data_IF_666441499467
#
_entry.id   IF_666441499467
#
_cell.length_a   1.000
_cell.length_b   1.000
_cell.length_c   1.000
_cell.angle_alpha   90.00
_cell.angle_beta   90.00
_cell.angle_gamma   90.00
#
_symmetry.space_group_name_H-M   'P 1'
#
loop_
_entity.id
_entity.type
_entity.pdbx_description
1 polymer ?
#
# COMPACT_ATOMS: atom_id res chain seq x y z
N UNK A 1 38.01 -3.89 25.24
CA UNK A 1 39.09 -3.75 24.40
C UNK A 1 38.06 -3.61 22.72
N UNK A 2 37.74 -3.08 21.98
CA UNK A 2 36.81 -2.75 21.05
C UNK A 2 36.43 -4.49 19.78
N UNK A 3 35.07 -4.30 19.99
CA UNK A 3 34.76 -4.27 18.38
C UNK A 3 33.45 -3.99 18.52
N UNK A 4 33.04 -2.21 18.18
CA UNK A 4 33.43 -1.69 17.32
C UNK A 4 32.79 -2.52 15.51
N UNK A 5 31.89 -2.61 15.51
CA UNK A 5 31.52 -3.76 14.44
C UNK A 5 30.09 -3.91 14.01
N UNK A 6 28.91 -3.43 14.68
CA UNK A 6 27.93 -4.48 14.69
C UNK A 6 26.33 -3.26 14.14
N UNK A 7 27.29 -1.87 13.76
CA UNK A 7 26.04 -1.14 13.24
C UNK A 7 26.73 -1.18 11.33
N UNK A 8 25.42 -1.27 10.52
CA UNK A 8 25.20 -1.50 9.25
C UNK A 8 25.41 -2.79 8.51
N UNK A 9 24.06 -3.44 8.90
CA UNK A 9 23.75 -3.95 7.91
C UNK A 9 22.15 -5.22 8.20
N UNK A 10 20.95 -4.24 8.72
CA UNK A 10 19.79 -4.17 8.39
C UNK A 10 18.93 -3.00 8.10
N UNK A 11 19.54 -2.31 8.10
CA UNK A 11 18.63 -1.14 7.30
C UNK A 11 17.23 -1.20 6.10
N UNK A 12 17.03 -2.36 6.42
CA UNK A 12 15.70 -2.50 4.93
C UNK A 12 14.92 -3.86 4.97
N UNK A 13 15.29 -4.67 5.39
CA UNK A 13 13.97 -5.89 5.79
C UNK A 13 13.87 -6.69 7.43
N UNK A 14 12.92 -6.79 7.51
CA UNK A 14 12.39 -7.20 8.79
C UNK A 14 13.17 -8.76 9.31
N UNK A 15 14.07 -8.36 10.43
CA UNK A 15 14.80 -9.54 10.81
C UNK A 15 15.04 -9.29 12.42
N UNK A 16 15.30 -10.89 12.81
CA UNK A 16 15.14 -10.87 14.15
C UNK A 16 16.39 -11.52 15.02
N UNK A 17 17.67 -11.06 15.78
CA UNK A 17 18.83 -11.97 16.09
C UNK A 17 18.33 -12.67 17.29
N UNK A 18 19.28 -13.71 17.22
CA UNK A 18 18.39 -14.42 18.39
C UNK A 18 20.46 -15.42 18.92
N UNK A 19 20.65 -15.50 19.58
CA UNK A 19 22.00 -16.02 20.13
C UNK A 19 21.77 -17.71 20.23
N UNK A 20 22.74 -18.36 19.48
CA UNK A 20 22.67 -20.01 19.65
C UNK A 20 23.94 -19.97 19.33
N UNK A 21 24.40 -21.53 20.60
CA UNK A 21 25.70 -22.04 20.97
C UNK A 21 26.54 -20.67 20.81
N UNK A 22 26.48 -19.43 21.12
CA UNK A 22 27.36 -18.70 21.65
C UNK A 22 27.90 -18.25 20.70
N UNK A 23 26.95 -17.78 19.47
CA UNK A 23 26.83 -17.07 18.23
C UNK A 23 25.76 -16.40 17.96
N UNK A 24 25.69 -15.19 17.25
CA UNK A 24 24.43 -14.50 17.15
C UNK A 24 24.14 -14.71 15.82
N UNK A 25 22.97 -15.04 15.18
CA UNK A 25 21.97 -16.13 13.97
C UNK A 25 20.97 -14.63 14.19
N UNK A 26 21.35 -13.93 12.47
CA UNK A 26 19.98 -13.17 11.79
C UNK A 26 18.93 -14.37 11.43
N UNK A 27 18.40 -13.92 11.70
CA UNK A 27 16.89 -14.97 11.23
C UNK A 27 15.94 -13.75 10.28
N UNK A 28 15.94 -14.60 9.12
CA UNK A 28 15.64 -13.06 8.54
C UNK A 28 13.88 -13.46 8.43
N UNK A 29 13.14 -12.51 8.75
CA UNK A 29 11.67 -12.84 8.14
C UNK A 29 11.43 -12.52 6.91
N UNK A 30 11.98 -13.31 6.21
CA UNK A 30 11.59 -13.56 4.47
C UNK A 30 10.04 -12.92 4.29
N UNK A 31 10.08 -11.99 3.72
CA UNK A 31 8.57 -11.77 3.07
C UNK A 31 8.82 -12.93 2.65
N UNK A 32 7.91 -13.71 2.25
CA UNK A 32 7.89 -15.06 1.00
C UNK A 32 6.55 -14.63 0.73
N UNK A 33 5.99 -13.46 1.01
CA UNK A 33 4.76 -13.61 0.05
C UNK A 33 4.27 -12.16 0.02
N UNK A 34 3.36 -11.88 -1.08
CA UNK A 34 2.82 -10.39 -1.39
C UNK A 34 2.31 -9.65 -0.16
N UNK A 35 1.50 -10.89 1.18
CA UNK A 35 1.15 -10.56 1.85
C UNK A 35 1.76 -9.69 3.09
N UNK A 36 3.06 -9.98 3.23
CA UNK A 36 3.94 -9.42 4.09
C UNK A 36 4.42 -7.85 3.73
N UNK A 37 3.78 -7.11 2.99
CA UNK A 37 4.50 -6.06 1.98
C UNK A 37 3.41 -5.09 2.80
N UNK A 38 3.88 -4.11 3.69
CA UNK A 38 2.89 -3.27 4.25
C UNK A 38 2.15 -2.09 3.81
N UNK A 39 2.53 -2.04 2.31
CA UNK A 39 1.53 -1.21 1.25
C UNK A 39 0.83 -2.13 1.20
N UNK A 40 0.80 -3.54 0.83
CA UNK A 40 0.07 -4.56 0.49
C UNK A 40 -1.14 -4.56 2.02
N UNK A 41 -0.67 -4.52 3.34
CA UNK A 41 -1.78 -4.60 4.28
C UNK A 41 -2.41 -3.23 4.34
N UNK A 42 -1.42 -2.15 4.42
CA UNK A 42 -2.40 -0.69 4.46
C UNK A 42 -3.40 -0.90 3.11
N UNK A 43 -3.07 -1.06 1.80
CA UNK A 43 -4.17 -0.52 0.89
C UNK A 43 -5.47 -2.07 1.03
N UNK A 44 -4.90 -3.18 1.41
CA UNK A 44 -6.40 -4.06 2.08
C UNK A 44 -7.03 -3.64 3.30
N UNK A 45 -6.47 -2.76 4.18
CA UNK A 45 -7.25 -2.22 5.19
C UNK A 45 -7.98 -1.14 5.15
N UNK A 46 -7.74 -0.34 4.31
CA UNK A 46 -8.62 0.69 3.53
C UNK A 46 -9.42 0.63 2.47
N UNK A 47 -9.20 -0.72 1.48
CA UNK A 47 -10.35 -0.78 0.86
C UNK A 47 -11.96 -0.99 1.72
N UNK A 48 -12.13 -1.56 2.53
CA UNK A 48 -13.15 -1.87 3.18
C UNK A 48 -13.46 -0.30 3.66
N UNK A 49 -12.79 0.67 4.07
CA UNK A 49 -13.30 1.86 4.47
C UNK A 49 -13.45 2.69 3.80
N UNK A 50 -13.19 2.75 1.99
CA UNK A 50 -13.87 3.27 0.95
C UNK A 50 -15.09 2.49 0.52
N UNK A 51 -15.24 0.98 0.77
CA UNK A 51 -16.41 0.30 0.26
C UNK A 51 -17.80 1.02 1.16
N UNK A 52 -17.71 1.03 1.91
CA UNK A 52 -18.43 1.17 3.41
C UNK A 52 -18.64 2.75 2.92
N UNK A 53 -17.90 3.50 3.01
CA UNK A 53 -18.29 5.23 2.52
C UNK A 53 -19.31 5.60 0.98
N UNK A 54 -18.82 4.42 0.38
CA UNK A 54 -19.73 4.69 -0.90
C UNK A 54 -21.09 4.11 -0.80
N UNK A 55 -20.67 2.99 0.22
CA UNK A 55 -22.42 1.75 0.18
C UNK A 55 -23.37 3.29 0.92
N UNK A 56 -22.46 4.45 1.72
CA UNK A 56 -23.79 5.03 2.93
C UNK A 56 -24.07 5.97 1.28
N UNK A 57 -23.97 6.05 0.28
CA UNK A 57 -24.54 7.15 -0.97
C UNK A 57 -25.86 7.10 -1.40
N UNK A 58 -26.56 7.66 -1.86
CA UNK A 58 -27.46 7.67 -2.54
C UNK A 58 -27.13 7.01 -3.67
N UNK A 59 -28.24 5.50 -4.35
CA UNK A 59 -27.78 4.23 -5.84
C UNK A 59 -27.46 5.29 -6.80
N UNK A 60 -27.74 6.17 -7.42
CA UNK A 60 -26.89 6.91 -8.21
C UNK A 60 -25.52 7.20 -8.34
N UNK A 61 -25.14 7.83 -7.17
CA UNK A 61 -24.09 8.19 -7.23
C UNK A 61 -22.85 7.00 -6.76
N UNK A 62 -23.59 6.02 -6.22
CA UNK A 62 -22.93 4.50 -6.00
C UNK A 62 -22.70 3.71 -6.94
N UNK A 63 -23.37 4.02 -8.11
CA UNK A 63 -23.21 3.19 -9.36
C UNK A 63 -22.01 4.59 -10.19
N UNK A 64 -22.66 5.68 -10.22
CA UNK A 64 -21.74 6.60 -11.29
C UNK A 64 -19.81 6.64 -10.56
N UNK A 65 -19.92 7.69 -9.59
CA UNK A 65 -18.57 7.51 -9.12
C UNK A 65 -18.29 6.91 -7.99
N UNK A 66 -18.98 6.17 -7.08
CA UNK A 66 -19.03 5.32 -5.84
C UNK A 66 -18.26 3.79 -6.75
N UNK A 67 -18.27 3.37 -8.07
CA UNK A 67 -18.12 2.30 -8.57
C UNK A 67 -16.64 2.73 -9.07
N UNK A 68 -16.54 3.92 -9.08
CA UNK A 68 -14.81 3.92 -10.09
C UNK A 68 -13.86 3.70 -8.75
N UNK A 69 -14.41 4.47 -7.90
CA UNK A 69 -13.75 4.55 -6.04
C UNK A 69 -13.36 3.40 -5.85
N UNK A 70 -14.54 2.34 -5.51
CA UNK A 70 -14.10 0.96 -5.29
C UNK A 70 -13.03 -0.08 -6.51
N UNK A 71 -13.39 0.50 -7.66
CA UNK A 71 -12.34 0.03 -8.66
C UNK A 71 -10.78 0.42 -8.47
N UNK A 72 -11.24 1.62 -8.06
CA UNK A 72 -9.78 2.36 -7.87
C UNK A 72 -9.03 1.95 -7.02
N UNK A 73 -9.53 1.71 -5.84
CA UNK A 73 -9.11 0.87 -4.15
C UNK A 73 -8.68 -0.24 -4.12
N UNK A 74 -9.76 -1.47 -5.14
CA UNK A 74 -9.25 -2.66 -5.53
C UNK A 74 -7.99 -2.83 -5.74
N UNK A 75 -7.72 -1.78 -6.76
CA UNK A 75 -7.03 -1.82 -8.31
C UNK A 75 -5.69 -1.82 -7.39
N UNK A 76 -5.18 -1.21 -6.53
CA UNK A 76 -4.07 -1.10 -5.85
C UNK A 76 -3.39 -2.09 -5.09
N UNK A 77 -4.61 -2.71 -3.78
CA UNK A 77 -3.84 -3.89 -3.86
C UNK A 77 -4.01 -5.22 -4.77
N UNK A 78 -4.55 -5.20 -5.73
CA UNK A 78 -5.20 -6.34 -6.26
C UNK A 78 -3.88 -6.08 -7.59
N UNK A 79 -3.25 -5.35 -7.85
CA UNK A 79 -1.82 -4.81 -8.95
C UNK A 79 -0.52 -5.53 -7.98
N UNK A 80 -0.60 -5.27 -6.57
CA UNK A 80 0.46 -5.60 -5.98
C UNK A 80 0.23 -7.04 -6.10
N UNK A 81 -0.65 -7.83 -5.46
CA UNK A 81 -0.92 -9.16 -5.49
C UNK A 81 -0.49 -9.93 -6.90
N UNK A 82 -0.94 -9.25 -8.03
CA UNK A 82 -0.91 -10.24 -8.84
C UNK A 82 1.04 -10.00 -9.58
N UNK A 83 1.21 -9.06 -9.59
CA UNK A 83 2.73 -8.21 -9.84
C UNK A 83 3.90 -9.17 -8.93
N UNK A 84 3.33 -9.63 -7.87
CA UNK A 84 4.67 -9.55 -7.26
C UNK A 84 5.35 -11.39 -7.33
N UNK A 85 4.78 -12.03 -8.08
CA UNK A 85 5.10 -13.38 -8.74
C UNK A 85 5.84 -13.33 -10.18
N UNK A 86 6.01 -12.05 -10.73
CA UNK A 86 6.56 -11.75 -12.01
C UNK A 86 7.93 -11.31 -11.74
N UNK A 87 8.45 -11.80 -13.02
CA UNK A 87 9.61 -10.74 -13.73
C UNK A 87 9.68 -9.15 -12.82
N UNK A 88 10.94 -8.70 -12.62
CA UNK A 88 10.88 -7.56 -11.53
C UNK A 88 10.46 -6.58 -12.71
N UNK A 89 10.96 -6.60 -14.07
CA UNK A 89 10.29 -5.15 -15.13
C UNK A 89 8.92 -5.10 -14.97
N UNK A 90 8.11 -6.66 -14.71
CA UNK A 90 6.36 -6.38 -14.99
C UNK A 90 6.44 -6.33 -13.32
N UNK A 91 6.45 -6.46 -12.89
CA UNK A 91 6.18 -6.23 -11.23
C UNK A 91 6.33 -4.74 -11.42
N UNK A 92 7.10 -3.96 -11.75
CA UNK A 92 7.05 -2.44 -11.37
C UNK A 92 6.29 -1.84 -12.57
N UNK A 93 6.03 -2.70 -13.82
CA UNK A 93 4.30 -2.31 -14.32
C UNK A 93 3.69 -2.44 -13.62
N UNK A 94 2.82 -3.12 -12.93
CA UNK A 94 1.96 -3.33 -12.11
C UNK A 94 2.28 -2.65 -10.76
N UNK A 95 3.01 -2.51 -10.18
CA UNK A 95 3.03 -1.37 -9.29
C UNK A 95 3.04 0.27 -9.22
N UNK A 96 3.37 0.23 -11.29
CA UNK A 96 3.23 2.16 -12.01
C UNK A 96 1.36 2.14 -11.89
N UNK A 97 0.84 0.61 -12.39
CA UNK A 97 -0.92 0.66 -12.18
C UNK A 97 -1.10 0.68 -11.07
N UNK A 98 -0.39 0.39 -9.68
CA UNK A 98 -1.48 0.66 -8.63
C UNK A 98 -1.17 1.92 -8.10
N UNK A 99 -0.06 2.69 -8.41
CA UNK A 99 0.23 4.54 -7.88
C UNK A 99 -1.17 4.88 -8.65
N UNK A 100 -0.83 4.43 -10.13
CA UNK A 100 -2.07 5.28 -10.75
C UNK A 100 -3.32 5.14 -10.33
N UNK A 101 -3.91 4.02 -10.04
CA UNK A 101 -5.11 3.95 -9.47
C UNK A 101 -5.29 4.78 -7.88
N UNK A 102 -4.09 4.71 -6.81
CA UNK A 102 -3.77 5.74 -5.93
C UNK A 102 -4.52 7.13 -6.56
N UNK A 103 -3.77 7.77 -7.54
CA UNK A 103 -3.42 8.87 -7.60
C UNK A 103 -5.24 9.54 -8.02
N UNK A 104 -5.66 8.64 -8.60
CA UNK A 104 -7.52 8.33 -9.54
C UNK A 104 -8.11 8.16 -8.12
N UNK A 105 -7.65 7.64 -7.42
CA UNK A 105 -8.94 7.35 -5.90
C UNK A 105 -8.81 8.60 -5.45
N UNK A 106 -7.80 9.50 -5.20
CA UNK A 106 -7.90 10.68 -4.52
C UNK A 106 -8.40 11.60 -5.29
N UNK A 107 -8.13 11.27 -6.91
CA UNK A 107 -9.18 12.24 -7.28
C UNK A 107 -10.53 12.47 -7.18
N UNK A 108 -11.02 11.31 -7.45
CA UNK A 108 -12.66 10.66 -6.80
C UNK A 108 -13.00 11.53 -5.84
N UNK A 109 -12.14 11.14 -4.68
CA UNK A 109 -12.31 11.71 -3.03
C UNK A 109 -12.80 13.18 -3.10
N UNK A 110 -12.00 13.91 -4.09
CA UNK A 110 -12.03 15.29 -4.36
C UNK A 110 -13.41 15.60 -4.83
N UNK A 111 -13.58 14.95 -6.02
CA UNK A 111 -14.89 15.09 -6.67
C UNK A 111 -16.10 14.97 -5.72
N UNK A 112 -16.01 13.79 -5.32
CA UNK A 112 -17.12 13.54 -3.98
C UNK A 112 -17.12 14.25 -3.03
N UNK A 113 -16.17 14.87 -2.78
CA UNK A 113 -16.51 15.92 -1.92
C UNK A 113 -17.31 17.30 -2.47
N UNK A 114 -16.36 17.70 -3.82
CA UNK A 114 -17.02 18.90 -4.35
C UNK A 114 -18.68 18.78 -4.66
N UNK A 115 -19.24 17.65 -4.76
CA UNK A 115 -20.22 17.35 -5.13
C UNK A 115 -20.87 17.25 -3.59
N UNK A 116 -20.73 17.16 -2.57
CA UNK A 116 -21.50 16.85 -1.51
C UNK A 116 -21.31 15.49 -0.78
N UNK A 117 -20.56 14.43 -1.47
CA UNK A 117 -21.08 13.17 -0.97
C UNK A 117 -20.57 12.66 0.33
N UNK A 118 -19.22 13.56 0.60
CA UNK A 118 -18.33 13.47 1.82
C UNK A 118 -17.79 14.85 2.11
N UNK A 119 -17.76 14.69 3.86
CA UNK A 119 -17.15 15.90 4.45
C UNK A 119 -15.86 16.18 4.03
N UNK A 120 -15.08 17.39 4.12
CA UNK A 120 -13.80 17.43 3.98
C UNK A 120 -12.63 16.89 5.00
N UNK A 121 -13.20 16.97 6.24
CA UNK A 121 -12.33 15.87 7.34
C UNK A 121 -12.53 14.22 6.78
N UNK A 122 -13.14 13.59 6.08
CA UNK A 122 -13.16 12.50 6.33
C UNK A 122 -12.09 12.74 4.62
N UNK A 123 -12.28 13.21 3.50
CA UNK A 123 -11.54 13.23 2.54
C UNK A 123 -10.04 13.65 2.64
N UNK A 124 -9.68 14.55 4.13
CA UNK A 124 -8.48 14.36 4.54
C UNK A 124 -7.85 13.84 4.88
N UNK A 125 -8.45 12.71 6.00
CA UNK A 125 -7.91 11.46 5.94
C UNK A 125 -7.66 10.30 5.21
N UNK A 126 -8.68 10.22 4.04
CA UNK A 126 -8.17 9.32 3.36
C UNK A 126 -7.47 9.85 2.45
N UNK A 127 -6.90 10.91 2.15
CA UNK A 127 -5.81 11.19 1.14
C UNK A 127 -4.40 11.43 1.90
N UNK A 128 -4.64 11.68 3.21
CA UNK A 128 -3.43 11.80 4.35
C UNK A 128 -3.13 9.83 4.12
N UNK A 129 -4.16 9.13 4.36
CA UNK A 129 -3.55 7.94 4.20
C UNK A 129 -2.85 7.49 2.41
N UNK A 130 -3.97 7.70 1.84
CA UNK A 130 -3.58 6.99 0.43
C UNK A 130 -1.83 8.18 0.08
N UNK A 131 -1.87 8.85 0.54
CA UNK A 131 -0.45 9.84 0.49
C UNK A 131 1.01 8.98 0.74
N UNK A 132 0.74 8.70 1.84
CA UNK A 132 1.22 7.06 2.71
C UNK A 132 1.90 5.94 1.44
N UNK A 133 0.67 5.32 1.13
CA UNK A 133 0.33 4.30 0.44
C UNK A 133 1.07 5.30 -1.05
N UNK A 134 0.94 5.88 -1.72
CA UNK A 134 1.90 6.38 -3.19
C UNK A 134 3.23 6.37 -2.88
N UNK A 135 3.55 7.17 -1.91
CA UNK A 135 5.12 7.03 -0.93
C UNK A 135 5.65 5.40 -1.13
N UNK A 136 5.04 4.35 -0.47
CA UNK A 136 5.21 3.29 -0.19
C UNK A 136 5.49 2.44 -1.42
N UNK A 137 4.41 2.45 -2.23
CA UNK A 137 4.39 1.98 -3.49
C UNK A 137 5.59 2.48 -4.73
N UNK A 138 5.68 3.53 -4.50
CA UNK A 138 7.00 4.51 -5.50
C UNK A 138 8.54 3.64 -4.95
N UNK A 139 8.14 4.21 -3.51
CA UNK A 139 9.72 3.56 -2.96
C UNK A 139 9.71 2.14 -3.03
N UNK A 140 8.87 1.18 -3.28
CA UNK A 140 8.74 -0.29 -3.34
C UNK A 140 9.32 -0.79 -4.87
N UNK A 141 8.85 0.53 -5.95
CA UNK A 141 8.82 -0.26 -6.96
C UNK A 141 10.30 0.43 -7.74
N UNK A 142 10.72 1.76 -6.49
CA UNK A 142 12.25 1.88 -6.92
C UNK A 142 13.24 1.02 -6.13
N UNK A 143 13.35 -0.13 -5.42
CA UNK A 143 13.78 -0.77 -4.37
C UNK A 143 14.10 -2.44 -4.84
N UNK A 144 12.95 -2.49 -5.67
CA UNK A 144 12.68 -3.81 -6.15
C UNK A 144 13.65 -4.28 -6.76
N UNK A 145 13.58 -5.68 -7.03
CA UNK A 145 15.35 -6.12 -7.33
C UNK A 145 15.49 -6.24 -8.76
#
# INVERSE_FOLDING_TARGET
MNAGGVDKACKSNAGYWSLENGNWICYNIFMQNFRDLEVYQRCQGLFPKVYRLVRSWPPLDQRELGSQMIRAANSIHANIAEGYGKSPNDFKRYLTTAIGSCDELVSHLNDAQNVGLVSLEIVKEFVAEYAIVGKQLTRLKQKWK
#
